data_IF_406415889466
#
_entry.id   IF_406415889466
#
_cell.length_a   1.000
_cell.length_b   1.000
_cell.length_c   1.000
_cell.angle_alpha   90.00
_cell.angle_beta   90.00
_cell.angle_gamma   90.00
#
_symmetry.space_group_name_H-M   'P 1'
#
loop_
_entity.id
_entity.type
_entity.pdbx_description
1 polymer ?
#
# COMPACT_ATOMS: atom_id res chain seq x y z
N UNK A 1 -8.27 8.82 2.94
CA UNK A 1 -8.40 7.46 2.80
C UNK A 1 -7.04 6.51 2.78
N UNK A 2 -6.73 6.69 1.45
CA UNK A 2 -5.12 6.39 1.05
C UNK A 2 -4.35 5.81 1.89
N UNK A 3 -4.31 6.69 3.02
CA UNK A 3 -2.94 6.22 4.00
C UNK A 3 -3.63 5.00 4.92
N UNK A 4 -4.52 4.96 5.48
CA UNK A 4 -5.84 3.74 5.96
C UNK A 4 -5.78 2.76 5.32
N UNK A 5 -5.79 2.96 4.04
CA UNK A 5 -5.60 2.13 2.90
C UNK A 5 -4.25 0.82 2.87
N UNK A 6 -3.45 1.79 2.90
CA UNK A 6 -1.56 1.45 2.71
C UNK A 6 -1.42 0.91 4.72
N UNK A 7 -1.74 1.55 5.61
CA UNK A 7 -1.28 1.23 6.89
C UNK A 7 -2.18 -0.27 7.47
N UNK A 8 -3.50 0.01 7.34
CA UNK A 8 -4.51 -1.12 7.47
C UNK A 8 -4.63 -2.85 6.61
N UNK A 9 -3.94 -2.34 5.34
CA UNK A 9 -4.17 -3.81 4.49
C UNK A 9 -2.57 -4.49 4.35
N UNK A 10 -1.45 -3.53 4.88
CA UNK A 10 -0.02 -4.14 4.25
C UNK A 10 0.34 -5.57 5.54
N UNK A 11 -0.44 -5.70 6.72
CA UNK A 11 0.04 -6.55 7.34
C UNK A 11 -0.94 -7.70 7.04
N UNK A 12 -2.29 -7.35 6.62
CA UNK A 12 -3.13 -9.00 6.03
C UNK A 12 -2.60 -9.31 4.56
N UNK A 13 -2.11 -8.58 4.19
CA UNK A 13 -1.00 -8.92 2.41
C UNK A 13 -0.23 -9.57 2.84
N UNK A 14 0.98 -9.25 4.08
CA UNK A 14 1.91 -9.85 4.02
C UNK A 14 1.45 -11.68 5.07
N UNK A 15 0.28 -11.79 5.95
CA UNK A 15 -0.03 -12.55 6.06
C UNK A 15 -0.71 -13.46 5.00
N UNK A 16 -0.97 -13.19 4.20
CA UNK A 16 -1.30 -14.05 2.89
C UNK A 16 -0.15 -14.50 2.32
N UNK A 17 0.68 -13.59 1.30
CA UNK A 17 1.86 -14.15 1.13
C UNK A 17 2.48 -14.83 1.67
N UNK A 18 2.62 -15.17 3.10
CA UNK A 18 3.65 -15.56 3.95
C UNK A 18 2.96 -16.99 4.35
N UNK A 19 1.58 -17.62 4.19
CA UNK A 19 0.49 -18.48 4.42
C UNK A 19 -0.07 -18.80 2.71
N UNK A 20 0.15 -18.69 2.11
CA UNK A 20 -0.37 -18.86 0.49
C UNK A 20 0.70 -19.02 0.10
N UNK A 21 1.39 -18.39 -0.39
CA UNK A 21 3.04 -18.22 -1.75
C UNK A 21 4.04 -18.85 -0.90
N UNK A 22 4.65 -18.83 0.72
CA UNK A 22 5.46 -19.36 1.09
C UNK A 22 6.66 -17.81 1.68
N UNK A 23 6.29 -17.00 1.03
CA UNK A 23 7.18 -15.60 1.12
C UNK A 23 7.70 -15.81 2.87
N UNK A 24 8.98 -15.41 2.77
CA UNK A 24 10.15 -15.01 3.98
C UNK A 24 11.06 -14.35 3.86
N UNK A 25 11.59 -13.99 4.97
CA UNK A 25 12.68 -13.19 5.34
C UNK A 25 12.37 -11.55 4.75
N UNK A 26 13.36 -10.53 4.07
CA UNK A 26 12.62 -9.61 3.85
C UNK A 26 11.76 -9.27 2.50
N UNK A 27 11.52 -10.18 1.64
CA UNK A 27 10.41 -10.10 1.01
C UNK A 27 8.84 -9.97 1.45
N UNK A 28 8.53 -10.45 2.91
CA UNK A 28 7.31 -10.86 3.71
C UNK A 28 7.58 -9.44 3.94
N UNK A 29 8.45 -8.15 3.95
CA UNK A 29 8.24 -6.99 4.25
C UNK A 29 8.13 -6.12 3.16
N UNK A 30 8.79 -6.36 1.86
CA UNK A 30 8.77 -5.66 1.03
C UNK A 30 7.50 -5.57 0.42
N UNK A 31 7.02 -6.80 -0.27
CA UNK A 31 5.80 -6.74 -1.07
C UNK A 31 4.87 -6.62 -0.58
N UNK A 32 4.50 -6.39 0.82
CA UNK A 32 3.06 -5.92 1.07
C UNK A 32 3.02 -4.01 0.57
N UNK A 33 4.70 -3.44 0.86
CA UNK A 33 4.51 -2.44 0.25
C UNK A 33 4.32 -1.96 -1.44
N UNK A 34 5.21 -2.89 -2.16
CA UNK A 34 5.11 -2.85 -3.49
C UNK A 34 3.47 -2.93 -3.94
N UNK A 35 3.05 -4.49 -3.15
CA UNK A 35 1.45 -4.89 -4.20
C UNK A 35 0.34 -3.48 -3.22
N UNK A 36 0.61 -2.70 -2.39
CA UNK A 36 -0.15 -1.15 -1.83
C UNK A 36 0.29 -0.37 -3.05
N UNK A 37 1.09 0.16 -3.64
CA UNK A 37 1.84 1.29 -4.55
C UNK A 37 1.12 0.67 -5.97
N UNK A 38 1.08 -0.72 -5.74
CA UNK A 38 0.54 -1.30 -7.46
C UNK A 38 -0.98 -1.28 -7.77
N UNK A 39 -1.53 -1.24 -6.43
CA UNK A 39 -2.90 -1.19 -6.30
C UNK A 39 -3.42 0.29 -6.38
N UNK A 40 -3.10 1.18 -6.30
CA UNK A 40 -2.66 2.78 -6.20
C UNK A 40 -2.50 2.92 -7.75
N UNK A 41 -1.78 2.60 -7.76
CA UNK A 41 -1.23 2.62 -9.37
C UNK A 41 -2.49 2.01 -10.71
N UNK A 42 -2.40 1.05 -10.53
CA UNK A 42 -3.98 0.44 -11.03
C UNK A 42 -5.10 1.02 -10.71
N UNK A 43 -5.63 1.69 -9.50
CA UNK A 43 -6.78 2.36 -9.67
C UNK A 43 -6.70 3.36 -10.39
N UNK A 44 -5.87 4.17 -10.18
CA UNK A 44 -5.39 5.55 -11.22
C UNK A 44 -5.27 5.30 -12.90
N UNK A 45 -5.20 3.94 -12.68
CA UNK A 45 -5.05 4.04 -14.37
C UNK A 45 -6.03 3.18 -14.98
N UNK A 46 -7.12 3.13 -13.71
CA UNK A 46 -8.68 2.88 -14.72
C UNK A 46 -9.32 4.13 -14.25
N UNK A 47 -9.43 5.19 -13.40
CA UNK A 47 -9.63 6.21 -13.30
C UNK A 47 -9.37 7.21 -14.81
N UNK A 48 -8.15 6.62 -15.08
CA UNK A 48 -7.81 7.58 -16.03
C UNK A 48 -8.56 7.93 -17.63
N UNK A 49 -8.42 5.82 -17.62
CA UNK A 49 -9.63 5.29 -18.50
C UNK A 49 -10.62 5.51 -18.63
N UNK A 50 -11.32 5.43 -17.40
CA UNK A 50 -12.83 6.01 -17.40
C UNK A 50 -13.16 7.37 -17.80
N UNK A 51 -12.04 8.55 -17.00
CA UNK A 51 -12.16 10.20 -17.51
C UNK A 51 -12.06 10.09 -19.16
N UNK A 52 -11.16 9.51 -19.26
CA UNK A 52 -10.98 9.60 -21.35
C UNK A 52 -12.43 9.05 -21.99
N UNK A 53 -12.58 8.04 -21.85
CA UNK A 53 -13.62 7.68 -22.60
C UNK A 53 -14.99 8.19 -22.58
N UNK A 54 -15.41 8.93 -20.85
CA UNK A 54 -16.60 9.14 -20.15
C UNK A 54 -16.63 10.74 -21.47
N UNK A 55 -17.62 11.51 -20.91
CA UNK A 55 -18.21 12.86 -21.49
C UNK A 55 -17.34 13.65 -20.53
N UNK A 56 -17.11 14.93 -21.12
CA UNK A 56 -15.98 15.61 -20.13
C UNK A 56 -16.57 16.07 -18.84
N UNK A 57 -17.46 16.03 -18.68
CA UNK A 57 -18.52 16.93 -17.33
C UNK A 57 -18.41 15.24 -16.54
N UNK A 58 -18.79 14.16 -17.39
CA UNK A 58 -18.81 13.71 -16.64
C UNK A 58 -17.29 12.86 -16.12
N UNK A 59 -16.50 12.78 -16.97
CA UNK A 59 -14.92 12.29 -16.97
C UNK A 59 -14.40 13.45 -15.47
N UNK A 60 -14.56 14.59 -15.16
CA UNK A 60 -14.25 15.54 -15.12
C UNK A 60 -14.89 15.63 -13.19
N UNK A 61 -15.62 15.14 -12.94
CA UNK A 61 -16.95 14.38 -11.92
C UNK A 61 -15.99 13.29 -11.56
N UNK A 62 -16.04 12.23 -12.07
CA UNK A 62 -15.32 11.35 -11.76
C UNK A 62 -13.97 11.28 -11.35
N UNK A 63 -13.03 11.82 -11.70
CA UNK A 63 -11.22 12.16 -11.42
C UNK A 63 -11.44 13.22 -10.01
N UNK A 64 -12.47 13.53 -9.38
CA UNK A 64 -12.52 14.21 -8.59
C UNK A 64 -11.07 15.38 -8.51
N UNK A 65 -10.59 15.33 -9.47
CA UNK A 65 -9.20 16.17 -9.08
C UNK A 65 -9.41 17.54 -8.28
N UNK A 66 -10.59 18.05 -7.91
CA UNK A 66 -10.58 19.60 -7.79
C UNK A 66 -9.88 20.88 -8.12
N UNK A 67 -9.10 20.55 -9.12
CA UNK A 67 -8.13 21.59 -9.39
C UNK A 67 -6.55 20.79 -8.93
N UNK A 68 -6.43 19.58 -8.28
CA UNK A 68 -5.02 19.56 -7.72
C UNK A 68 -4.75 18.49 -8.90
N UNK A 69 -3.74 18.54 -9.80
CA UNK A 69 -3.37 18.06 -11.09
C UNK A 69 -1.90 16.68 -10.12
N UNK A 70 -1.89 17.11 -8.59
CA UNK A 70 -1.06 16.17 -8.27
C UNK A 70 -1.92 15.40 -6.93
N UNK A 71 -2.91 15.23 -7.32
CA UNK A 71 -3.87 14.21 -6.66
C UNK A 71 -4.18 12.56 -6.55
N UNK A 72 -3.85 12.22 -8.07
CA UNK A 72 -3.47 11.01 -8.12
C UNK A 72 -1.88 10.65 -7.41
N UNK A 73 -0.73 11.99 -7.54
CA UNK A 73 0.67 10.92 -6.78
C UNK A 73 0.54 11.24 -5.06
N UNK A 74 -0.34 12.38 -4.91
CA UNK A 74 -0.43 12.28 -3.33
C UNK A 74 -1.20 11.04 -2.67
N UNK A 75 -2.87 10.98 -3.39
CA UNK A 75 -2.83 9.79 -2.66
C UNK A 75 -1.96 8.09 -3.11
N UNK A 76 -1.00 8.06 -4.09
CA UNK A 76 -0.59 6.66 -4.16
C UNK A 76 0.65 6.83 -2.96
N UNK A 77 1.30 8.18 -2.67
CA UNK A 77 2.13 8.35 -1.86
C UNK A 77 1.62 8.45 -0.52
N UNK A 78 0.44 8.81 0.13
CA UNK A 78 -0.07 8.37 1.17
C UNK A 78 -0.51 7.06 1.23
N UNK A 79 -1.31 6.44 0.11
CA UNK A 79 -0.88 4.55 0.81
C UNK A 79 0.37 3.96 0.85
N UNK A 80 1.17 3.92 0.10
CA UNK A 80 2.71 4.28 0.40
C UNK A 80 3.58 4.08 1.95
N UNK A 81 2.97 5.46 2.02
CA UNK A 81 3.86 5.87 3.44
C UNK A 81 2.93 5.53 4.81
N UNK A 82 1.32 4.95 4.90
CA UNK A 82 0.61 3.98 5.56
C UNK A 82 0.86 2.83 5.17
N UNK A 83 1.31 2.04 4.37
CA UNK A 83 2.02 0.58 3.81
C UNK A 83 3.55 0.35 4.19
N UNK A 84 4.64 1.33 4.31
CA UNK A 84 6.11 1.40 4.97
C UNK A 84 5.93 1.31 5.94
N UNK A 85 5.20 2.43 6.94
CA UNK A 85 4.64 2.53 8.24
C UNK A 85 4.33 1.08 8.94
N UNK A 86 3.41 0.67 8.86
CA UNK A 86 2.84 -0.73 8.91
C UNK A 86 3.54 -1.87 8.95
N UNK A 87 4.48 -1.94 7.69
CA UNK A 87 5.84 -2.73 7.98
C UNK A 87 6.79 -2.51 8.33
N UNK A 88 7.25 -1.49 8.57
CA UNK A 88 8.48 -0.74 9.64
C UNK A 88 8.22 -1.41 11.04
N UNK A 89 6.86 -1.14 11.69
CA UNK A 89 6.61 -1.16 12.79
C UNK A 89 6.30 -3.07 12.94
N UNK A 90 6.09 -3.50 12.10
CA UNK A 90 6.01 -5.12 12.15
C UNK A 90 7.30 -5.15 12.15
N UNK A 91 8.47 -5.18 11.54
CA UNK A 91 9.86 -5.55 11.36
C UNK A 91 10.85 -5.18 12.59
N UNK A 92 9.95 -4.09 13.13
CA UNK A 92 10.61 -3.70 14.65
C UNK A 92 9.75 -4.53 15.56
N UNK A 93 9.01 -4.93 15.98
CA UNK A 93 8.39 -6.28 16.66
C UNK A 93 8.95 -7.87 16.55
N UNK A 94 9.09 -7.95 15.17
CA UNK A 94 9.98 -8.86 14.75
C UNK A 94 11.14 -9.83 15.21
N UNK A 95 12.32 -8.30 15.04
CA UNK A 95 13.54 -7.68 15.74
C UNK A 95 13.13 -8.02 17.08
N UNK A 96 12.46 -7.39 17.93
CA UNK A 96 12.22 -7.41 19.63
C UNK A 96 12.19 -9.13 20.03
N UNK A 97 11.05 -9.44 19.87
CA UNK A 97 10.44 -10.45 19.86
C UNK A 97 11.72 -11.64 19.81
N UNK A 98 12.53 -11.63 18.52
CA UNK A 98 13.53 -12.67 18.12
C UNK A 98 14.75 -12.45 19.17
N UNK A 99 14.91 -10.67 19.57
CA UNK A 99 16.06 -10.65 20.63
C UNK A 99 15.55 -11.18 22.00
N UNK A 100 14.42 -11.30 22.17
CA UNK A 100 13.84 -11.75 23.81
C UNK A 100 14.36 -13.30 23.40
N UNK A 101 14.12 -14.04 22.33
CA UNK A 101 13.55 -15.18 21.95
C UNK A 101 15.55 -16.07 22.54
N UNK A 102 16.58 -15.32 22.13
CA UNK A 102 18.10 -15.92 22.38
C UNK A 102 18.49 -15.67 23.57
N UNK A 103 18.67 -17.31 24.02
CA UNK A 103 19.09 -17.72 25.35
C UNK A 103 20.09 -16.72 25.75
N UNK A 104 20.74 -16.33 26.98
CA UNK A 104 21.31 -15.40 27.30
C UNK A 104 22.10 -17.04 27.85
N UNK A 105 23.61 -17.18 27.21
CA UNK A 105 24.49 -18.33 27.95
C UNK A 105 25.68 -17.51 28.22
#
# INVERSE_FOLDING_TARGET
VHFAFGALLAYPQREMLMRKANVRGGWALGLPIVITLGFGAAYEILEAVVARVASADAGDAFLALQGDPWDTQKDMLMAFAGALIAMGVTAVVIRVRVAQARPVF
#
